data_IF_547387683495
#
_entry.id   IF_547387683495
#
_cell.length_a   1.000
_cell.length_b   1.000
_cell.length_c   1.000
_cell.angle_alpha   90.00
_cell.angle_beta   90.00
_cell.angle_gamma   90.00
#
_symmetry.space_group_name_H-M   'P 1'
#
loop_
_entity.id
_entity.type
_entity.pdbx_description
1 polymer ?
#
# COMPACT_ATOMS: atom_id res chain seq x y z
N UNK A 1 -7.67 77.42 6.38
CA UNK A 1 -6.85 76.93 7.73
C UNK A 1 -6.41 76.14 7.70
N UNK A 2 -4.84 76.38 6.97
CA UNK A 2 -3.47 76.53 8.10
C UNK A 2 -3.38 75.56 9.30
N UNK A 3 -2.34 74.76 9.45
CA UNK A 3 -1.25 75.35 10.00
C UNK A 3 0.45 74.05 9.28
N UNK A 4 0.80 74.95 8.98
CA UNK A 4 2.46 73.93 9.04
C UNK A 4 2.90 73.70 10.19
N UNK A 5 3.74 73.01 10.58
CA UNK A 5 4.60 72.89 11.62
C UNK A 5 5.97 72.14 11.03
N UNK A 6 7.02 72.69 10.14
CA UNK A 6 8.26 72.20 10.30
C UNK A 6 9.11 71.20 11.18
N UNK A 7 10.00 70.60 10.52
CA UNK A 7 11.09 70.04 10.64
C UNK A 7 12.53 70.72 10.95
N UNK A 8 13.34 70.27 11.97
CA UNK A 8 14.84 70.79 11.86
C UNK A 8 15.71 69.25 11.24
N UNK A 9 16.46 69.59 10.13
CA UNK A 9 17.86 69.41 10.03
C UNK A 9 18.55 68.69 10.69
N UNK A 10 18.71 67.57 10.76
CA UNK A 10 20.18 66.99 11.89
C UNK A 10 21.18 66.98 10.83
N UNK A 11 22.33 67.69 10.78
CA UNK A 11 23.59 67.58 10.21
C UNK A 11 24.33 66.21 10.50
N UNK A 12 24.86 65.35 9.48
CA UNK A 12 25.49 64.17 9.86
C UNK A 12 27.46 64.62 9.94
N UNK A 13 27.92 63.87 10.82
CA UNK A 13 29.35 63.80 10.84
C UNK A 13 29.36 62.84 10.31
N UNK A 14 30.89 63.27 9.34
CA UNK A 14 31.67 62.61 8.49
C UNK A 14 33.04 61.80 9.28
N UNK A 15 32.68 60.67 9.01
CA UNK A 15 33.66 59.79 9.80
C UNK A 15 34.52 58.76 9.09
N UNK A 16 36.09 59.57 8.67
CA UNK A 16 37.32 59.09 8.07
C UNK A 16 37.31 57.35 8.40
N UNK A 17 37.19 56.62 7.82
CA UNK A 17 37.64 55.94 7.70
C UNK A 17 39.40 55.00 7.46
N UNK A 18 39.20 54.67 8.51
CA UNK A 18 41.00 54.37 8.54
C UNK A 18 41.03 53.02 8.39
N UNK A 19 41.42 52.28 6.92
CA UNK A 19 41.59 50.98 6.58
C UNK A 19 42.79 50.71 6.70
N UNK A 20 42.41 49.85 7.82
CA UNK A 20 43.16 48.33 8.31
C UNK A 20 43.29 47.47 7.42
N UNK A 21 44.85 47.48 7.04
CA UNK A 21 45.33 46.04 5.65
C UNK A 21 45.39 45.08 7.04
N UNK A 22 44.38 44.40 7.14
CA UNK A 22 44.43 43.05 7.65
C UNK A 22 45.10 41.82 7.08
N UNK A 23 46.11 41.21 7.13
CA UNK A 23 46.70 39.91 6.01
C UNK A 23 45.88 39.14 5.99
N UNK A 24 44.91 38.37 5.20
CA UNK A 24 44.55 37.10 4.40
C UNK A 24 45.02 35.87 5.12
N UNK A 25 45.11 35.61 6.00
CA UNK A 25 45.08 34.18 6.88
C UNK A 25 44.42 33.34 5.80
N UNK A 26 45.14 32.33 5.14
CA UNK A 26 44.26 31.33 4.46
C UNK A 26 43.70 30.79 5.35
N UNK A 27 42.60 30.27 5.56
CA UNK A 27 41.83 29.50 6.16
C UNK A 27 42.02 28.01 5.90
N UNK A 28 42.16 26.91 7.04
CA UNK A 28 42.60 25.65 6.69
C UNK A 28 40.94 25.14 5.74
N UNK A 29 41.87 24.25 4.63
CA UNK A 29 41.07 23.56 4.07
C UNK A 29 39.65 22.69 5.30
N UNK A 30 38.67 23.05 4.69
CA UNK A 30 37.49 22.21 5.36
C UNK A 30 37.74 20.91 5.42
N UNK A 31 37.26 20.16 7.02
CA UNK A 31 37.87 18.66 6.53
C UNK A 31 36.84 18.10 5.12
N UNK A 32 37.83 17.31 4.38
CA UNK A 32 37.14 16.26 3.52
C UNK A 32 35.78 15.52 4.24
N UNK A 33 35.27 16.07 3.67
CA UNK A 33 33.34 15.67 3.93
C UNK A 33 33.51 13.33 3.46
N UNK A 34 33.74 12.88 4.73
CA UNK A 34 33.45 11.68 4.40
C UNK A 34 32.85 11.12 3.37
N UNK A 35 33.90 10.57 2.64
CA UNK A 35 33.03 9.66 1.14
C UNK A 35 32.19 8.47 1.45
N UNK A 36 32.37 8.16 2.35
CA UNK A 36 31.37 6.98 2.52
C UNK A 36 30.10 7.19 2.97
N UNK A 37 29.22 6.76 2.98
CA UNK A 37 27.15 6.85 2.98
C UNK A 37 27.25 5.43 3.26
N UNK A 38 27.03 5.65 4.55
CA UNK A 38 26.09 4.22 5.21
C UNK A 38 24.84 4.45 5.69
N UNK A 39 24.29 3.59 5.34
CA UNK A 39 22.21 3.15 5.09
C UNK A 39 21.90 1.71 6.36
N UNK A 40 21.36 1.86 6.97
CA UNK A 40 20.53 0.75 7.46
C UNK A 40 19.44 0.33 6.57
N UNK A 41 19.48 -0.45 6.25
CA UNK A 41 18.07 -0.70 5.32
C UNK A 41 16.96 -1.66 5.83
N UNK A 42 17.80 -2.66 6.58
CA UNK A 42 17.10 -3.31 7.57
C UNK A 42 17.57 -3.45 8.82
N UNK A 43 16.27 -3.30 9.99
CA UNK A 43 15.35 -3.13 10.17
C UNK A 43 15.18 -1.55 9.55
N UNK A 44 13.74 -1.02 9.05
CA UNK A 44 12.94 0.42 9.13
C UNK A 44 13.14 1.05 10.30
N UNK A 45 12.93 2.57 10.21
CA UNK A 45 13.17 3.16 11.12
C UNK A 45 11.50 3.26 11.92
N UNK A 46 10.59 2.59 11.66
CA UNK A 46 9.45 2.53 12.58
C UNK A 46 8.88 1.08 12.26
N UNK A 47 10.03 -0.27 12.51
CA UNK A 47 9.74 -1.77 12.23
C UNK A 47 10.29 -1.92 14.37
N UNK A 48 9.08 -2.07 14.89
CA UNK A 48 9.39 -2.69 16.09
C UNK A 48 10.23 -4.55 15.84
N UNK A 49 10.92 -4.24 16.89
CA UNK A 49 11.85 -5.66 16.28
C UNK A 49 12.28 -6.24 17.52
N UNK A 50 12.37 -7.84 17.48
CA UNK A 50 12.52 -8.40 18.64
C UNK A 50 12.82 -9.93 18.27
N UNK A 51 13.85 -10.72 19.05
CA UNK A 51 14.11 -12.15 18.90
C UNK A 51 15.31 -12.15 17.57
N UNK A 52 15.11 -12.73 16.55
CA UNK A 52 16.12 -12.79 15.59
C UNK A 52 15.73 -11.84 14.42
N UNK A 53 16.68 -11.02 14.40
CA UNK A 53 16.10 -9.79 13.29
C UNK A 53 17.59 -10.14 12.31
N UNK A 54 16.92 -9.62 11.22
CA UNK A 54 17.94 -9.82 9.96
C UNK A 54 18.19 -8.07 9.79
N UNK A 55 19.44 -7.87 10.04
CA UNK A 55 19.99 -6.37 9.70
C UNK A 55 21.12 -6.36 8.50
N UNK A 56 20.64 -5.49 7.24
CA UNK A 56 21.14 -5.79 6.22
C UNK A 56 21.45 -3.52 6.34
N UNK A 57 22.78 -3.75 5.46
CA UNK A 57 23.80 -2.64 5.66
C UNK A 57 24.28 -1.81 4.31
N UNK A 58 23.84 -0.94 3.62
CA UNK A 58 23.83 -0.26 2.35
C UNK A 58 25.32 0.76 3.15
N UNK A 59 26.14 0.49 2.00
CA UNK A 59 27.22 1.34 2.13
C UNK A 59 27.61 1.92 0.56
N UNK A 60 27.68 2.94 0.42
CA UNK A 60 28.12 3.91 -0.97
C UNK A 60 29.58 4.47 -0.46
N UNK A 61 30.67 3.84 -1.29
CA UNK A 61 31.94 4.17 -0.68
C UNK A 61 32.77 4.46 -2.71
N UNK A 62 33.59 5.72 -2.47
CA UNK A 62 34.20 5.80 -3.14
C UNK A 62 35.79 4.83 -4.10
N UNK A 63 35.95 4.64 -2.41
CA UNK A 63 36.89 3.26 -2.52
C UNK A 63 36.59 1.91 -1.78
N UNK A 64 37.37 0.39 -2.11
CA UNK A 64 37.02 -0.14 -1.56
C UNK A 64 36.78 -0.41 0.50
N UNK A 65 35.06 -0.86 0.49
CA UNK A 65 35.13 -0.89 1.95
C UNK A 65 36.19 -1.82 2.75
N UNK A 66 36.75 -2.24 3.69
CA UNK A 66 37.66 -2.39 4.58
C UNK A 66 37.06 -3.70 5.59
N UNK A 67 35.67 -2.79 6.50
CA UNK A 67 34.89 -3.42 6.96
C UNK A 67 33.66 -2.51 7.98
N UNK A 68 32.80 -3.50 7.85
CA UNK A 68 31.51 -2.73 8.45
C UNK A 68 31.52 -3.50 9.87
N UNK A 69 31.61 -2.23 11.05
CA UNK A 69 31.34 -2.75 12.59
C UNK A 69 29.86 -2.41 12.52
N UNK A 70 28.72 -3.40 13.11
CA UNK A 70 27.60 -3.15 13.99
C UNK A 70 27.38 -3.44 14.67
N UNK A 71 26.90 -2.29 15.69
CA UNK A 71 26.66 -1.82 17.16
C UNK A 71 24.90 -2.06 17.75
N UNK A 72 24.47 -2.61 18.19
CA UNK A 72 23.56 -2.38 19.26
C UNK A 72 23.51 -2.58 20.45
N UNK A 73 22.29 -1.14 20.50
CA UNK A 73 22.00 -0.84 22.28
C UNK A 73 23.47 -0.25 23.06
N UNK A 74 24.36 -0.19 21.90
CA UNK A 74 25.83 0.05 22.39
C UNK A 74 26.82 -0.39 22.58
N UNK A 75 26.48 -2.14 22.34
CA UNK A 75 27.82 -3.25 22.46
C UNK A 75 28.11 -3.82 20.82
N UNK A 76 29.09 -4.22 20.46
CA UNK A 76 29.20 -4.71 19.07
C UNK A 76 29.33 -5.49 19.22
N UNK A 77 28.17 -5.96 17.80
CA UNK A 77 27.73 -7.05 17.80
C UNK A 77 28.29 -8.06 16.48
N UNK A 78 29.15 -7.12 15.48
CA UNK A 78 29.59 -8.20 14.80
C UNK A 78 30.75 -7.21 13.69
N UNK A 79 31.87 -7.94 13.02
CA UNK A 79 32.22 -7.01 12.38
C UNK A 79 32.57 -7.74 10.86
N UNK A 80 31.89 -6.91 10.04
CA UNK A 80 31.51 -7.74 8.29
C UNK A 80 32.50 -7.29 7.76
N UNK A 81 33.83 -8.34 6.78
CA UNK A 81 34.71 -7.77 6.35
C UNK A 81 34.49 -8.13 4.51
N UNK A 82 33.55 -8.34 4.17
CA UNK A 82 33.47 -8.35 2.78
C UNK A 82 31.83 -9.27 2.86
N UNK A 83 31.28 -8.50 1.60
CA UNK A 83 29.62 -8.66 1.16
C UNK A 83 28.98 -9.77 0.93
N UNK A 84 27.92 -10.44 1.60
CA UNK A 84 26.67 -9.78 1.70
C UNK A 84 26.96 -8.29 2.75
N UNK A 85 26.74 -7.65 3.70
CA UNK A 85 26.39 -6.64 4.36
C UNK A 85 25.18 -7.26 4.72
N UNK A 86 25.18 -8.30 5.58
CA UNK A 86 23.93 -8.62 6.61
C UNK A 86 24.63 -9.13 7.26
N UNK A 87 23.64 -9.40 8.62
CA UNK A 87 24.17 -10.16 9.72
C UNK A 87 22.68 -10.55 10.22
N UNK A 88 22.05 -11.52 10.53
CA UNK A 88 21.43 -11.95 12.00
C UNK A 88 21.63 -11.73 13.59
N UNK A 89 20.78 -10.81 14.08
CA UNK A 89 20.93 -10.28 15.41
C UNK A 89 19.73 -11.12 16.27
N UNK A 90 20.14 -11.99 17.12
CA UNK A 90 19.65 -12.19 18.77
C UNK A 90 18.76 -10.94 19.29
N UNK A 91 18.35 -10.33 19.42
CA UNK A 91 17.78 -9.08 20.13
C UNK A 91 16.89 -9.54 21.53
N UNK A 92 16.75 -10.77 21.96
CA UNK A 92 16.34 -11.42 22.67
C UNK A 92 14.71 -10.98 22.43
N UNK A 93 13.27 -11.83 23.60
CA UNK A 93 12.12 -11.75 23.30
C UNK A 93 11.80 -10.54 24.27
N UNK A 94 12.04 -9.61 24.48
CA UNK A 94 11.69 -8.03 25.25
C UNK A 94 11.52 -7.25 24.39
N UNK A 95 10.02 -6.34 24.19
CA UNK A 95 9.69 -5.84 23.70
C UNK A 95 10.17 -4.13 24.21
N UNK A 96 11.14 -3.91 23.44
CA UNK A 96 11.65 -2.63 23.61
C UNK A 96 12.48 -1.83 22.57
N UNK A 97 12.70 -0.45 22.39
CA UNK A 97 13.50 0.27 21.82
C UNK A 97 14.80 -0.25 22.01
N UNK A 98 15.00 -0.39 20.54
CA UNK A 98 16.96 -0.86 19.75
C UNK A 98 17.45 0.23 18.99
N UNK A 99 18.28 0.19 19.71
CA UNK A 99 19.72 1.44 18.73
C UNK A 99 20.32 0.58 17.71
N UNK A 100 20.28 0.26 16.59
CA UNK A 100 21.27 -0.16 15.58
C UNK A 100 22.39 1.15 15.02
N UNK A 101 23.83 0.55 15.31
CA UNK A 101 24.44 1.70 14.81
C UNK A 101 25.66 1.17 13.74
N UNK A 102 25.80 1.13 12.53
CA UNK A 102 26.67 0.56 11.44
C UNK A 102 27.55 1.86 11.39
N UNK A 103 29.36 0.98 11.44
CA UNK A 103 30.50 2.46 11.31
C UNK A 103 31.00 1.66 10.02
N UNK A 104 31.24 2.19 8.66
CA UNK A 104 32.00 1.66 7.81
C UNK A 104 33.42 2.57 7.64
N UNK A 105 34.30 1.36 7.03
CA UNK A 105 35.86 2.12 6.81
C UNK A 105 36.00 1.59 5.58
N UNK A 106 37.17 2.15 4.73
CA UNK A 106 37.24 1.92 3.57
C UNK A 106 39.17 1.89 3.56
N UNK A 107 39.64 1.06 2.79
CA UNK A 107 41.30 1.01 2.92
C UNK A 107 41.52 2.41 3.00
N UNK A 108 41.08 3.51 2.82
CA UNK A 108 41.93 4.31 3.24
C UNK A 108 41.79 5.42 4.38
N UNK A 109 41.46 4.17 5.39
CA UNK A 109 40.66 5.06 6.85
C UNK A 109 39.99 6.21 6.85
N UNK A 110 38.89 6.18 5.69
CA UNK A 110 37.81 7.14 5.38
C UNK A 110 36.63 6.22 6.46
N UNK A 111 35.72 7.20 7.18
CA UNK A 111 34.86 6.56 8.05
C UNK A 111 33.25 7.14 7.63
N UNK A 112 32.79 6.41 7.57
CA UNK A 112 31.07 6.61 7.74
C UNK A 112 30.09 5.90 8.72
N UNK A 113 29.03 6.41 9.24
CA UNK A 113 28.38 5.88 10.22
C UNK A 113 26.58 6.36 9.69
N UNK A 114 25.75 5.15 10.25
CA UNK A 114 24.35 5.82 10.76
C UNK A 114 24.07 5.37 12.10
N UNK A 115 23.18 5.84 12.47
CA UNK A 115 22.32 5.08 13.44
C UNK A 115 20.97 5.30 13.09
N UNK A 116 20.01 4.08 13.67
CA UNK A 116 18.85 4.21 13.64
C UNK A 116 18.48 3.59 15.22
N UNK A 117 16.73 4.08 15.21
CA UNK A 117 16.37 4.18 16.58
C UNK A 117 15.41 2.79 16.13
N UNK A 118 14.72 2.26 16.51
CA UNK A 118 13.92 1.12 16.17
C UNK A 118 12.49 1.28 17.68
N UNK A 119 11.32 1.60 17.47
CA UNK A 119 10.44 1.42 18.17
C UNK A 119 10.34 0.49 19.13
N UNK A 120 9.76 0.14 20.40
CA UNK A 120 8.88 -0.37 21.02
C UNK A 120 7.73 -0.44 20.92
N UNK A 121 7.08 -1.84 21.02
CA UNK A 121 5.63 -1.86 20.27
C UNK A 121 4.73 -1.22 21.75
N UNK A 122 4.41 -0.17 21.62
CA UNK A 122 3.74 0.40 22.23
C UNK A 122 2.27 -0.37 22.87
N UNK A 123 2.27 -0.89 23.60
CA UNK A 123 0.73 -2.13 23.34
C UNK A 123 0.19 -1.04 24.90
N UNK A 124 -0.45 0.06 24.23
CA UNK A 124 -1.37 0.71 25.51
C UNK A 124 -2.58 -0.26 25.77
N UNK A 125 -2.42 -0.95 26.82
CA UNK A 125 -3.56 -1.81 27.33
C UNK A 125 -4.78 -1.32 26.97
N UNK A 126 -5.78 -0.52 26.02
CA UNK A 126 -6.88 -0.12 26.20
C UNK A 126 -7.10 -1.79 25.27
N UNK A 127 -7.82 -2.06 25.87
CA UNK A 127 -8.72 -3.25 25.10
C UNK A 127 -9.50 -2.50 24.59
N UNK A 128 -9.02 -2.28 22.85
CA UNK A 128 -9.55 -2.09 21.52
C UNK A 128 -9.85 -3.45 21.51
N UNK A 129 -11.35 -3.86 21.37
CA UNK A 129 -12.26 -4.72 21.06
C UNK A 129 -12.15 -4.70 19.52
N UNK A 130 -11.53 -5.18 18.90
CA UNK A 130 -11.50 -4.50 17.46
C UNK A 130 -12.93 -4.57 16.70
N UNK A 131 -13.33 -3.51 16.32
CA UNK A 131 -14.76 -3.14 15.89
C UNK A 131 -14.56 -4.12 13.95
N UNK A 132 -14.87 -5.27 13.96
CA UNK A 132 -15.53 -5.75 12.69
C UNK A 132 -16.28 -5.35 11.78
N UNK A 133 -16.30 -4.56 10.88
CA UNK A 133 -16.74 -4.41 9.68
C UNK A 133 -17.22 -4.82 8.80
N UNK A 134 -18.12 -5.06 8.25
CA UNK A 134 -18.73 -5.59 7.11
C UNK A 134 -19.86 -4.84 5.92
N UNK A 135 -19.22 -5.24 4.26
CA UNK A 135 -19.55 -4.29 3.78
C UNK A 135 -20.70 -5.74 3.05
N UNK A 136 -21.99 -5.55 2.66
CA UNK A 136 -22.35 -6.56 2.55
C UNK A 136 -23.90 -6.06 1.42
N UNK A 137 -23.52 -6.38 0.30
CA UNK A 137 -23.98 -6.74 -1.07
C UNK A 137 -25.38 -7.40 -0.74
N UNK A 138 -26.65 -6.99 -0.85
CA UNK A 138 -27.80 -7.61 -0.88
C UNK A 138 -29.02 -7.41 -2.02
N UNK A 139 -28.86 -8.84 -2.60
CA UNK A 139 -29.40 -8.87 -4.29
C UNK A 139 -31.25 -9.73 -3.81
N UNK A 140 -31.84 -9.62 -4.62
CA UNK A 140 -33.27 -10.02 -4.24
C UNK A 140 -33.47 -9.72 -6.27
N UNK A 141 -34.14 -10.92 -6.94
CA UNK A 141 -34.51 -11.88 -8.14
C UNK A 141 -33.53 -10.50 -9.25
N UNK A 142 -31.77 -10.40 -8.79
CA UNK A 142 -31.21 -9.85 -9.65
C UNK A 142 -31.10 -8.59 -9.20
N UNK A 143 -31.66 -7.84 -8.82
CA UNK A 143 -31.50 -6.21 -8.31
C UNK A 143 -31.16 -5.87 -6.84
N UNK A 144 -30.54 -4.79 -7.02
CA UNK A 144 -29.58 -4.43 -5.49
C UNK A 144 -30.94 -4.13 -4.39
N UNK A 145 -30.91 -4.66 -3.40
CA UNK A 145 -32.12 -4.48 -2.27
C UNK A 145 -31.73 -3.32 -1.51
N UNK A 146 -31.85 -1.87 -1.15
CA UNK A 146 -31.05 -0.69 -0.60
C UNK A 146 -32.33 -0.33 0.27
N UNK A 147 -33.50 -1.25 0.88
CA UNK A 147 -34.15 -0.55 1.57
C UNK A 147 -34.37 -1.74 3.21
N UNK A 148 -33.24 -2.41 3.48
CA UNK A 148 -33.59 -3.33 4.33
C UNK A 148 -33.39 -2.63 5.88
N UNK A 149 -33.65 -2.82 6.81
CA UNK A 149 -33.33 -2.42 8.34
C UNK A 149 -32.53 -3.04 8.78
N UNK A 150 -32.05 -2.59 10.31
CA UNK A 150 -31.10 -3.77 10.71
C UNK A 150 -31.50 -4.73 11.58
N UNK A 151 -32.72 -4.63 11.49
CA UNK A 151 -33.44 -6.03 12.10
C UNK A 151 -33.94 -7.62 11.35
N UNK A 152 -33.71 -6.87 9.97
CA UNK A 152 -33.78 -7.90 9.07
C UNK A 152 -32.10 -9.06 8.68
N UNK A 153 -31.52 -8.11 9.30
CA UNK A 153 -29.66 -8.72 9.08
C UNK A 153 -29.60 -9.43 10.44
N UNK A 154 -28.66 -10.61 10.44
CA UNK A 154 -28.27 -11.40 11.43
C UNK A 154 -26.73 -12.20 10.94
N UNK A 155 -25.70 -11.60 11.52
CA UNK A 155 -24.37 -11.95 11.71
C UNK A 155 -23.97 -13.43 12.21
N UNK A 156 -23.19 -13.89 11.85
CA UNK A 156 -22.18 -15.22 12.48
C UNK A 156 -21.34 -15.07 12.25
N UNK A 157 -20.64 -15.45 13.36
CA UNK A 157 -18.85 -15.42 13.47
C UNK A 157 -18.47 -16.69 13.83
N UNK A 158 -17.90 -17.44 13.28
CA UNK A 158 -17.59 -18.84 13.62
C UNK A 158 -18.44 -19.69 14.46
N UNK A 159 -19.66 -19.26 13.89
CA UNK A 159 -20.88 -19.97 14.81
C UNK A 159 -21.63 -19.65 15.30
N UNK A 160 -21.23 -18.44 16.18
CA UNK A 160 -21.50 -17.49 17.25
C UNK A 160 -22.53 -16.41 16.74
N UNK A 161 -23.97 -16.39 17.20
CA UNK A 161 -24.36 -14.78 16.31
C UNK A 161 -24.19 -13.45 17.30
N UNK A 162 -23.78 -12.51 16.65
CA UNK A 162 -23.33 -11.55 16.65
C UNK A 162 -23.99 -10.43 17.03
N UNK A 163 -24.22 -9.65 18.01
CA UNK A 163 -24.71 -8.05 18.21
C UNK A 163 -24.41 -7.25 17.48
N UNK A 164 -25.42 -6.46 16.16
CA UNK A 164 -24.64 -5.44 15.49
C UNK A 164 -24.37 -4.10 16.28
N UNK A 165 -23.81 -3.41 16.32
CA UNK A 165 -23.20 -2.14 17.27
C UNK A 165 -23.76 -0.89 16.40
N UNK A 166 -23.16 -1.12 15.15
CA UNK A 166 -23.49 -0.33 14.14
C UNK A 166 -24.35 -0.85 12.71
N UNK A 167 -24.92 -0.18 12.08
CA UNK A 167 -25.85 -0.40 10.64
C UNK A 167 -26.03 0.99 10.40
N UNK A 168 -25.07 0.97 9.24
CA UNK A 168 -25.70 2.01 8.01
C UNK A 168 -25.97 1.64 6.88
N UNK A 169 -26.92 2.10 6.04
CA UNK A 169 -27.05 1.58 4.68
C UNK A 169 -26.39 2.62 3.63
N UNK A 170 -25.67 2.40 2.82
CA UNK A 170 -25.24 3.09 1.81
C UNK A 170 -24.21 3.81 1.90
N UNK A 171 -23.61 4.92 1.45
CA UNK A 171 -23.15 6.18 1.16
C UNK A 171 -21.72 6.31 2.41
N UNK A 172 -20.99 5.33 3.25
CA UNK A 172 -20.25 5.07 3.32
C UNK A 172 -18.62 5.71 2.94
N UNK A 173 -17.72 6.64 3.34
CA UNK A 173 -16.48 7.25 2.52
C UNK A 173 -16.02 5.93 2.26
N UNK A 174 -15.10 5.70 0.90
CA UNK A 174 -14.18 4.71 0.34
C UNK A 174 -12.86 5.27 0.48
N UNK A 175 -11.72 4.52 0.30
CA UNK A 175 -10.64 5.33 0.16
C UNK A 175 -9.93 3.62 -0.72
N UNK A 176 -10.26 3.92 -2.47
CA UNK A 176 -9.50 3.28 -3.45
C UNK A 176 -8.13 3.45 -3.95
N UNK A 177 -8.06 1.89 -4.22
CA UNK A 177 -6.83 1.72 -5.18
C UNK A 177 -7.40 1.45 -6.90
N UNK A 178 -7.09 1.93 -7.65
CA UNK A 178 -7.34 1.38 -9.13
C UNK A 178 -5.84 1.34 -9.45
N UNK A 179 -5.73 -0.14 -9.73
CA UNK A 179 -4.93 -0.93 -10.07
C UNK A 179 -5.33 -1.42 -12.00
N UNK A 180 -4.49 -0.61 -12.48
CA UNK A 180 -4.60 -0.68 -13.70
C UNK A 180 -3.45 -1.26 -15.00
N UNK A 181 -3.61 -2.69 -14.82
CA UNK A 181 -3.24 -3.35 -16.43
C UNK A 181 -2.38 -2.35 -17.40
N UNK A 182 -1.24 -2.08 -17.18
CA UNK A 182 -0.54 -1.28 -18.27
C UNK A 182 0.39 -1.92 -19.23
N UNK A 183 0.91 -3.30 -18.99
CA UNK A 183 1.00 -4.32 -20.47
C UNK A 183 1.08 -4.24 -21.37
N UNK A 184 2.09 -5.02 -21.91
CA UNK A 184 1.59 -5.00 -23.61
C UNK A 184 0.60 -5.65 -24.08
N UNK A 185 -0.10 -6.30 -23.45
CA UNK A 185 -1.33 -6.96 -23.98
C UNK A 185 -2.77 -6.17 -23.97
N UNK A 186 -2.47 -4.72 -22.80
CA UNK A 186 -3.23 -3.67 -22.78
C UNK A 186 -3.20 -2.71 -24.03
N UNK A 187 -2.28 -3.08 -25.03
CA UNK A 187 -1.74 -1.59 -25.71
C UNK A 187 -3.46 -1.50 -26.64
N UNK A 188 -3.25 -0.11 -27.09
CA UNK A 188 -4.26 0.43 -27.90
C UNK A 188 -5.61 0.50 -27.22
N UNK A 189 -6.43 0.30 -27.43
CA UNK A 189 -8.21 0.64 -27.40
C UNK A 189 -8.82 0.05 -25.79
N UNK A 190 -7.57 -1.14 -25.24
CA UNK A 190 -7.60 -1.64 -23.94
C UNK A 190 -7.15 -0.89 -22.71
N UNK A 191 -5.93 -0.17 -23.63
CA UNK A 191 -5.57 0.62 -21.82
C UNK A 191 -6.54 2.00 -22.08
N UNK A 192 -6.81 2.73 -23.48
CA UNK A 192 -7.62 3.96 -23.43
C UNK A 192 -9.06 3.68 -22.88
N UNK A 193 -9.75 1.93 -23.05
CA UNK A 193 -10.82 1.95 -22.65
C UNK A 193 -10.62 1.76 -20.45
N UNK A 194 -9.60 1.49 -20.23
CA UNK A 194 -8.83 1.39 -18.91
C UNK A 194 -9.30 2.07 -18.04
N UNK A 195 -7.94 3.80 -19.38
CA UNK A 195 -8.09 4.65 -18.22
C UNK A 195 -9.47 5.71 -18.48
N UNK A 196 -10.42 5.59 -19.15
CA UNK A 196 -11.77 5.85 -19.30
C UNK A 196 -12.18 5.57 -18.62
N UNK A 197 -12.49 4.19 -18.26
CA UNK A 197 -13.01 3.53 -16.67
C UNK A 197 -12.89 3.92 -15.54
N UNK A 198 -11.77 4.20 -15.28
CA UNK A 198 -10.41 4.72 -14.06
C UNK A 198 -10.95 5.97 -13.67
N UNK A 199 -11.57 6.97 -15.59
CA UNK A 199 -11.65 8.21 -14.83
C UNK A 199 -13.36 8.44 -14.65
N UNK A 200 -14.15 7.29 -15.09
CA UNK A 200 -15.30 7.74 -15.03
C UNK A 200 -15.82 7.33 -13.26
N UNK A 201 -14.83 6.10 -12.59
CA UNK A 201 -15.13 6.01 -11.67
C UNK A 201 -14.88 7.05 -10.31
N UNK A 202 -13.40 7.60 -10.76
CA UNK A 202 -13.05 8.98 -9.47
C UNK A 202 -14.32 9.72 -9.99
N UNK A 203 -14.86 10.50 -11.64
CA UNK A 203 -15.72 11.41 -11.68
C UNK A 203 -16.52 11.01 -10.86
N UNK A 204 -17.20 9.56 -10.77
CA UNK A 204 -18.19 9.27 -9.68
C UNK A 204 -18.56 9.58 -8.02
N UNK A 205 -16.89 9.92 -7.48
CA UNK A 205 -16.18 10.15 -6.27
C UNK A 205 -17.20 10.59 -5.90
N UNK A 206 -17.77 10.79 -4.08
CA UNK A 206 -18.45 11.81 -3.29
C UNK A 206 -17.75 12.54 -2.43
N UNK A 207 -18.03 13.81 -1.81
CA UNK A 207 -17.15 14.38 -0.69
C UNK A 207 -17.01 12.99 0.50
N UNK A 208 -15.57 13.30 0.95
CA UNK A 208 -14.96 11.86 1.79
C UNK A 208 -14.46 11.02 1.20
N UNK A 209 -14.68 10.84 -0.12
CA UNK A 209 -13.87 9.44 -1.04
C UNK A 209 -12.25 9.93 -1.52
N UNK A 210 -11.64 9.32 -1.50
CA UNK A 210 -10.30 9.02 -1.86
C UNK A 210 -9.69 8.18 -2.70
N UNK A 211 -9.10 8.43 -4.09
CA UNK A 211 -8.32 6.95 -4.70
C UNK A 211 -7.07 7.74 -4.98
N UNK A 212 -6.61 6.50 -5.20
CA UNK A 212 -4.84 6.13 -6.27
C UNK A 212 -5.39 5.63 -7.43
N UNK A 213 -4.64 5.95 -8.09
CA UNK A 213 -4.67 5.05 -9.66
C UNK A 213 -2.83 4.83 -9.42
N UNK A 214 -2.86 3.10 -9.32
CA UNK A 214 -1.45 2.74 -9.73
C UNK A 214 -1.51 2.07 -11.20
N UNK A 215 0.07 2.42 -11.64
CA UNK A 215 -0.21 1.92 -13.46
C UNK A 215 0.43 1.07 -13.28
N UNK A 216 0.51 0.19 -13.74
CA UNK A 216 2.27 -1.25 -13.88
C UNK A 216 1.97 -2.24 -15.22
N UNK A 217 2.83 -2.63 -15.25
CA UNK A 217 3.67 -3.89 -16.17
C UNK A 217 4.34 -4.50 -15.22
N UNK A 218 5.43 -4.54 -15.95
CA UNK A 218 6.35 -5.40 -15.32
C UNK A 218 7.46 -5.10 -13.80
N UNK A 219 7.06 -3.58 -14.13
CA UNK A 219 7.20 -2.66 -12.95
C UNK A 219 6.11 -1.48 -12.66
N UNK A 220 5.86 -0.87 -11.39
CA UNK A 220 5.13 0.23 -11.48
C UNK A 220 5.29 1.18 -12.51
N UNK A 221 4.23 1.19 -12.97
CA UNK A 221 4.76 2.63 -14.32
C UNK A 221 4.38 4.39 -13.72
N UNK A 222 3.52 4.17 -12.94
CA UNK A 222 2.99 5.25 -12.22
C UNK A 222 2.46 5.44 -11.35
N UNK A 223 2.19 6.08 -9.82
CA UNK A 223 1.61 5.82 -8.71
C UNK A 223 0.96 7.60 -8.96
N UNK A 224 -0.51 7.76 -8.60
CA UNK A 224 -1.21 9.22 -7.97
C UNK A 224 -0.73 8.76 -6.73
N UNK A 225 -0.75 10.54 -5.50
CA UNK A 225 -1.16 10.49 -4.47
C UNK A 225 -2.84 10.11 -4.43
N UNK A 226 -2.81 9.75 -3.05
CA UNK A 226 -4.34 10.03 -2.63
C UNK A 226 -4.94 11.34 -3.10
N UNK A 227 -6.27 11.21 -3.60
CA UNK A 227 -6.75 12.55 -3.90
C UNK A 227 -8.39 12.20 -4.33
N UNK A 228 -9.58 13.01 -3.33
CA UNK A 228 -10.69 13.42 -3.69
C UNK A 228 -11.19 14.48 -5.08
N UNK A 229 -9.97 14.69 -5.67
CA UNK A 229 -10.18 15.63 -7.06
C UNK A 229 -10.19 14.47 -8.09
N UNK A 230 -11.17 14.52 -9.12
CA UNK A 230 -11.10 13.82 -10.24
C UNK A 230 -10.41 14.43 -11.10
N UNK A 231 -9.61 15.46 -10.91
CA UNK A 231 -8.95 16.50 -12.26
C UNK A 231 -8.02 15.99 -11.75
N UNK A 232 -6.66 16.12 -10.62
CA UNK A 232 -5.75 15.39 -9.92
C UNK A 232 -5.51 13.74 -10.71
N UNK A 233 -6.46 13.09 -10.13
CA UNK A 233 -6.23 11.64 -11.07
C UNK A 233 -6.12 11.24 -12.79
N UNK A 234 -7.14 12.52 -13.38
CA UNK A 234 -7.37 12.46 -14.96
C UNK A 234 -6.04 12.80 -15.27
N UNK A 235 -5.17 14.15 -14.70
CA UNK A 235 -4.17 14.67 -15.33
C UNK A 235 -2.89 13.73 -15.10
N UNK A 236 -3.01 13.09 -14.24
CA UNK A 236 -2.02 12.13 -13.88
C UNK A 236 -2.36 10.66 -14.65
N UNK A 237 -3.51 10.48 -15.34
CA UNK A 237 -3.45 9.35 -16.36
C UNK A 237 -3.20 9.50 -17.89
N UNK A 238 -2.64 10.89 -17.93
CA UNK A 238 -2.65 11.21 -19.40
C UNK A 238 -0.64 10.83 -19.68
N UNK A 239 -1.35 10.63 -20.87
CA UNK A 239 0.18 10.24 -21.59
C UNK A 239 0.87 8.86 -21.43
N UNK A 240 0.55 7.89 -20.74
CA UNK A 240 0.41 6.56 -20.13
C UNK A 240 0.35 5.29 -21.66
N UNK A 241 1.73 5.08 -21.60
CA UNK A 241 1.49 4.27 -23.17
C UNK A 241 1.86 2.25 -22.16
N UNK A 242 0.75 1.33 -23.33
CA UNK A 242 1.27 -0.11 -22.69
C UNK A 242 2.66 -0.24 -22.97
N UNK A 243 3.06 -1.57 -22.58
CA UNK A 243 4.59 -1.89 -22.32
C UNK A 243 4.93 -2.94 -21.59
N UNK A 244 5.79 -4.04 -21.81
CA UNK A 244 6.48 -4.80 -21.10
C UNK A 244 5.57 -5.97 -20.53
N UNK A 245 5.87 -6.87 -19.58
CA UNK A 245 5.21 -8.02 -19.28
C UNK A 245 4.08 -7.82 -18.05
N UNK A 246 3.40 -8.40 -17.33
CA UNK A 246 2.68 -8.12 -16.03
C UNK A 246 3.03 -8.65 -14.71
N UNK A 247 3.32 -8.18 -13.97
CA UNK A 247 3.65 -8.45 -12.62
C UNK A 247 2.59 -7.91 -11.47
N UNK A 248 1.19 -8.81 -11.90
CA UNK A 248 0.19 -8.64 -11.31
C UNK A 248 -0.14 -8.81 -9.39
N UNK A 249 0.60 -9.82 -9.05
CA UNK A 249 0.59 -10.37 -7.88
C UNK A 249 1.50 -9.39 -7.14
N UNK A 250 2.73 -8.66 -7.46
CA UNK A 250 3.75 -8.19 -6.57
C UNK A 250 2.64 -7.01 -6.69
N UNK A 251 2.24 -6.15 -7.58
CA UNK A 251 1.40 -5.04 -7.49
C UNK A 251 0.26 -4.91 -6.65
N UNK A 252 -0.32 -5.96 -6.89
CA UNK A 252 -1.56 -6.15 -5.90
C UNK A 252 -1.43 -6.04 -4.05
N UNK A 253 0.18 -6.84 -3.55
CA UNK A 253 0.74 -7.07 -3.27
C UNK A 253 0.82 -5.50 -2.35
N UNK A 254 1.54 -4.93 -3.18
CA UNK A 254 1.50 -3.44 -3.06
C UNK A 254 0.70 -2.82 -2.78
N UNK A 255 -0.69 -2.35 -3.89
CA UNK A 255 -2.00 -2.33 -2.87
C UNK A 255 -2.12 -2.13 -1.42
N UNK A 256 -2.31 -3.84 -1.13
CA UNK A 256 -2.87 -4.08 0.31
C UNK A 256 -1.94 -2.85 1.10
N UNK A 257 -0.33 -3.13 1.09
CA UNK A 257 0.45 -2.39 1.72
C UNK A 257 -0.18 -1.05 1.71
N UNK A 258 0.12 -0.71 1.25
CA UNK A 258 -0.48 1.42 1.05
C UNK A 258 -1.80 1.43 1.55
N UNK A 259 -2.62 0.44 1.85
CA UNK A 259 -4.29 0.34 2.33
C UNK A 259 -4.09 0.13 3.75
N UNK A 260 -2.95 -0.51 4.48
CA UNK A 260 -2.57 -0.96 5.61
C UNK A 260 -2.72 0.73 6.52
N UNK A 261 -2.34 1.59 6.06
CA UNK A 261 -2.07 2.86 6.85
C UNK A 261 -3.25 3.84 6.55
N UNK A 262 -4.59 3.17 6.24
CA UNK A 262 -5.42 4.11 5.42
C UNK A 262 -6.92 3.66 6.29
N UNK A 263 -7.48 4.41 7.26
CA UNK A 263 -9.08 3.83 7.77
C UNK A 263 -9.82 3.86 6.55
N UNK A 264 -11.47 4.07 7.44
CA UNK A 264 -12.28 3.57 6.45
C UNK A 264 -12.85 2.38 5.74
N UNK A 265 -13.69 2.59 4.79
CA UNK A 265 -13.74 1.22 3.50
C UNK A 265 -12.84 1.36 3.01
N UNK A 266 -12.02 0.21 2.62
CA UNK A 266 -10.78 -0.01 1.58
C UNK A 266 -11.19 -0.57 0.70
N UNK A 267 -10.79 -0.56 -0.74
CA UNK A 267 -11.30 -1.23 -2.10
C UNK A 267 -10.15 -1.26 -2.94
N UNK A 268 -9.71 -2.62 -3.21
CA UNK A 268 -9.57 -2.48 -4.83
C UNK A 268 -9.84 -2.47 -5.77
N UNK A 269 -9.86 -1.87 -7.12
CA UNK A 269 -10.48 -2.27 -8.27
C UNK A 269 -9.14 -2.53 -9.30
N UNK A 270 -9.44 -3.66 -9.57
CA UNK A 270 -8.24 -4.53 -10.21
C UNK A 270 -8.64 -4.30 -11.81
N UNK A 271 -8.05 -3.62 -12.91
CA UNK A 271 -8.07 -4.17 -14.11
C UNK A 271 -6.95 -4.81 -14.87
N UNK A 272 -7.23 -6.15 -15.37
CA UNK A 272 -6.27 -7.06 -15.90
C UNK A 272 -7.10 -8.41 -16.65
N UNK A 273 -6.00 -8.70 -17.75
CA UNK A 273 -6.85 -10.16 -18.22
C UNK A 273 -6.30 -11.27 -17.31
N UNK A 274 -5.42 -10.89 -16.19
CA UNK A 274 -5.27 -11.67 -14.88
C UNK A 274 -4.07 -12.66 -15.65
N UNK A 275 -3.30 -12.69 -16.53
CA UNK A 275 -1.73 -13.30 -17.51
C UNK A 275 -1.05 -12.72 -16.12
N UNK A 276 -0.23 -13.04 -15.56
CA UNK A 276 0.87 -12.62 -14.67
C UNK A 276 1.84 -13.33 -15.09
N UNK A 277 3.14 -13.22 -15.89
CA UNK A 277 4.73 -13.28 -15.74
C UNK A 277 5.32 -12.95 -15.06
N UNK A 278 5.68 -12.22 -14.49
CA UNK A 278 6.92 -11.40 -14.02
C UNK A 278 6.57 -11.54 -12.56
N UNK A 279 5.84 -11.33 -11.67
CA UNK A 279 5.91 -11.13 -10.25
C UNK A 279 6.67 -12.02 -9.55
N UNK A 280 7.58 -11.90 -8.39
CA UNK A 280 8.46 -12.46 -7.80
C UNK A 280 7.58 -13.60 -6.71
N UNK A 281 6.27 -12.23 -6.25
CA UNK A 281 5.34 -13.22 -4.99
C UNK A 281 4.43 -14.18 -5.79
N UNK A 282 4.32 -14.94 -4.59
CA UNK A 282 3.32 -16.20 -5.26
C UNK A 282 1.66 -15.71 -4.79
N UNK A 283 0.81 -15.67 -5.63
CA UNK A 283 -0.84 -15.19 -5.17
C UNK A 283 -1.33 -15.83 -3.88
N UNK A 284 -0.86 -16.62 -3.05
CA UNK A 284 -0.89 -17.75 -1.99
C UNK A 284 -0.52 -16.42 -0.77
N UNK A 285 0.77 -15.53 -1.17
CA UNK A 285 1.19 -14.64 -0.39
C UNK A 285 0.34 -13.48 -0.35
N UNK A 286 -0.59 -12.59 -1.39
CA UNK A 286 -1.19 -11.81 -1.25
C UNK A 286 -2.60 -12.45 -0.72
N UNK A 287 -3.04 -13.26 -0.94
CA UNK A 287 -4.38 -14.01 -0.74
C UNK A 287 -4.08 -14.23 0.97
N UNK A 288 -3.11 -14.45 1.37
CA UNK A 288 -2.72 -14.44 2.93
C UNK A 288 -2.82 -12.97 3.31
N UNK A 289 -2.31 -12.37 2.81
CA UNK A 289 -2.25 -10.54 2.82
C UNK A 289 -3.78 -10.07 2.91
N UNK A 290 -4.33 -10.62 2.13
CA UNK A 290 -5.70 -10.44 1.59
C UNK A 290 -6.52 -10.68 2.81
N UNK A 291 -6.74 -11.08 3.40
CA UNK A 291 -7.35 -12.24 4.76
C UNK A 291 -6.85 -11.26 5.75
N UNK A 292 -6.06 -10.81 6.51
CA UNK A 292 -5.98 -9.89 7.07
C UNK A 292 -5.80 -8.17 6.69
N UNK A 293 -5.76 -7.69 5.92
CA UNK A 293 -6.70 -6.81 5.08
C UNK A 293 -8.50 -6.25 5.27
N UNK A 294 -9.15 -6.05 5.46
CA UNK A 294 -10.59 -5.54 5.39
C UNK A 294 -10.57 -4.70 4.00
N UNK A 295 -10.05 -4.93 3.32
CA UNK A 295 -10.04 -4.19 1.77
C UNK A 295 -10.84 -5.56 0.72
N UNK A 296 -12.07 -4.76 0.04
CA UNK A 296 -12.76 -5.50 -1.10
C UNK A 296 -11.93 -5.32 -2.23
N UNK A 297 -12.10 -6.49 -2.99
CA UNK A 297 -11.35 -6.56 -4.04
C UNK A 297 -12.41 -6.83 -4.94
N UNK A 298 -12.46 -5.88 -6.10
CA UNK A 298 -12.75 -6.30 -7.38
C UNK A 298 -11.93 -6.44 -8.50
N UNK A 299 -12.53 -7.67 -9.55
CA UNK A 299 -11.85 -7.57 -10.47
C UNK A 299 -12.67 -7.46 -11.72
N UNK A 300 -12.09 -6.29 -12.74
CA UNK A 300 -12.80 -6.19 -13.78
C UNK A 300 -11.33 -7.13 -15.06
N UNK A 301 -12.43 -8.53 -15.51
CA UNK A 301 -11.22 -9.29 -16.14
C UNK A 301 -11.78 -8.80 -17.83
N UNK A 302 -10.31 -8.88 -18.19
CA UNK A 302 -10.68 -8.62 -19.26
C UNK A 302 -10.45 -10.00 -20.51
N UNK A 303 -11.70 -10.35 -21.36
CA UNK A 303 -11.77 -11.69 -21.97
C UNK A 303 -11.88 -11.53 -23.43
N UNK A 304 -11.84 -10.22 -23.86
CA UNK A 304 -12.72 -10.08 -25.00
C UNK A 304 -10.86 -10.14 -26.47
N UNK A 305 -10.36 -10.72 -25.68
CA UNK A 305 -9.00 -11.94 -26.68
C UNK A 305 -9.46 -13.43 -26.74
N UNK A 306 -9.01 -14.56 -27.54
CA UNK A 306 -8.85 -15.97 -26.85
C UNK A 306 -7.70 -15.80 -25.87
N UNK A 307 -7.75 -16.93 -24.90
CA UNK A 307 -6.21 -16.45 -24.18
C UNK A 307 -5.73 -17.32 -24.96
N UNK A 308 -4.78 -16.93 -25.71
CA UNK A 308 -3.33 -17.38 -26.12
C UNK A 308 -2.64 -18.22 -25.04
N UNK A 309 -3.04 -19.65 -25.16
CA UNK A 309 -1.80 -20.01 -24.61
C UNK A 309 -0.02 -19.75 -24.10
N UNK A 310 -0.01 -20.05 -22.86
CA UNK A 310 0.71 -19.06 -22.53
C UNK A 310 2.49 -20.44 -23.12
N UNK A 311 3.30 -19.40 -24.17
CA UNK A 311 4.60 -20.34 -25.08
C UNK A 311 5.76 -20.32 -23.17
N UNK A 312 6.13 -21.13 -23.52
CA UNK A 312 7.24 -21.81 -22.68
C UNK A 312 8.51 -21.01 -23.01
N UNK A 313 8.61 -20.25 -21.72
CA UNK A 313 9.81 -19.17 -21.77
C UNK A 313 9.26 -17.64 -21.89
N UNK A 314 8.00 -17.36 -21.83
CA UNK A 314 7.16 -16.24 -21.71
C UNK A 314 7.20 -15.78 -19.97
N UNK A 315 7.66 -16.77 -19.22
CA UNK A 315 7.98 -16.53 -17.32
C UNK A 315 9.28 -16.28 -17.24
N UNK A 316 9.37 -15.18 -16.33
CA UNK A 316 10.64 -14.81 -15.87
C UNK A 316 11.26 -15.43 -14.61
N UNK A 317 10.07 -15.58 -13.61
CA UNK A 317 10.57 -16.80 -12.78
C UNK A 317 10.58 -18.01 -13.08
N UNK A 318 12.02 -18.29 -12.19
CA UNK A 318 11.61 -19.95 -12.38
C UNK A 318 11.23 -20.72 -11.93
N UNK A 319 10.25 -20.66 -11.23
CA UNK A 319 8.90 -21.43 -10.28
C UNK A 319 7.65 -21.01 -11.32
N UNK A 320 7.79 -20.51 -12.25
CA UNK A 320 6.49 -20.04 -12.85
C UNK A 320 6.31 -21.17 -14.35
N UNK A 321 5.04 -21.36 -14.26
CA UNK A 321 4.80 -21.97 -15.56
C UNK A 321 3.19 -22.04 -15.72
N UNK A 322 2.92 -22.97 -16.66
CA UNK A 322 1.33 -22.79 -17.36
C UNK A 322 0.79 -23.25 -16.32
N UNK A 323 0.72 -24.71 -15.71
CA UNK A 323 0.22 -25.00 -14.67
C UNK A 323 0.20 -23.86 -13.18
N UNK A 324 1.11 -23.70 -12.61
CA UNK A 324 1.36 -23.03 -11.73
C UNK A 324 0.68 -21.84 -12.44
N UNK A 325 0.88 -20.74 -13.44
CA UNK A 325 -0.03 -19.80 -13.46
C UNK A 325 -1.63 -19.99 -13.71
N UNK A 326 -2.24 -20.88 -13.57
CA UNK A 326 -3.67 -21.24 -13.58
C UNK A 326 -4.21 -21.35 -12.28
N UNK A 327 -3.02 -21.93 -11.01
CA UNK A 327 -3.27 -22.57 -10.15
C UNK A 327 -3.14 -20.85 -9.13
N UNK A 328 -2.38 -19.65 -9.47
CA UNK A 328 -2.63 -18.28 -9.17
C UNK A 328 -3.58 -17.45 -9.64
N UNK A 329 -4.08 -17.56 -10.68
CA UNK A 329 -5.38 -17.43 -11.12
C UNK A 329 -6.56 -17.80 -10.43
N UNK A 330 -6.31 -19.17 -10.28
CA UNK A 330 -7.62 -19.14 -8.88
C UNK A 330 -7.42 -18.93 -7.91
N UNK A 331 -6.58 -18.52 -7.25
CA UNK A 331 -5.98 -18.11 -6.17
C UNK A 331 -6.52 -16.60 -6.11
N UNK A 332 -6.20 -16.07 -7.28
CA UNK A 332 -6.84 -14.15 -7.64
C UNK A 332 -8.19 -14.81 -7.16
N UNK A 333 -8.85 -15.37 -8.24
CA UNK A 333 -10.78 -15.59 -8.36
C UNK A 333 -10.85 -15.64 -6.78
N UNK A 334 -10.23 -16.54 -5.79
CA UNK A 334 -10.37 -16.82 -4.50
C UNK A 334 -10.44 -15.64 -3.46
N UNK A 335 -9.57 -15.10 -3.90
CA UNK A 335 -9.10 -13.61 -2.78
C UNK A 335 -9.96 -12.86 -3.22
N UNK A 336 -10.08 -12.34 -4.69
CA UNK A 336 -11.78 -11.72 -4.54
C UNK A 336 -12.59 -11.68 -4.33
N UNK A 337 -13.52 -12.96 -3.79
CA UNK A 337 -14.41 -13.61 -3.58
C UNK A 337 -14.28 -13.54 -2.02
N UNK A 338 -13.24 -14.10 -1.45
CA UNK A 338 -13.24 -14.44 0.05
C UNK A 338 -13.31 -12.52 0.53
N UNK A 339 -12.52 -11.59 -0.30
CA UNK A 339 -12.00 -10.23 0.58
C UNK A 339 -14.30 -9.80 0.12
N UNK A 340 -15.32 -10.64 -0.30
CA UNK A 340 -16.76 -9.68 -0.24
C UNK A 340 -16.80 -9.44 -1.84
N UNK A 341 -16.01 -9.16 -2.66
CA UNK A 341 -15.98 -8.67 -3.79
C UNK A 341 -16.62 -9.55 -5.15
N UNK A 342 -16.30 -8.78 -6.41
CA UNK A 342 -16.77 -9.69 -7.23
C UNK A 342 -15.75 -9.70 -8.65
N UNK A 343 -15.78 -10.52 -9.69
CA UNK A 343 -14.98 -10.81 -10.97
C UNK A 343 -16.23 -10.29 -11.82
N UNK A 344 -15.80 -9.21 -12.41
CA UNK A 344 -16.74 -8.89 -13.51
C UNK A 344 -16.25 -8.97 -14.94
N UNK A 345 -15.97 -10.27 -15.66
CA UNK A 345 -15.59 -10.41 -16.77
C UNK A 345 -16.27 -9.49 -17.89
N UNK A 346 -15.47 -9.15 -18.60
CA UNK A 346 -15.81 -8.38 -19.72
C UNK A 346 -15.29 -9.09 -20.99
N UNK A 347 -16.59 -9.38 -21.96
CA UNK A 347 -15.78 -9.79 -23.16
C UNK A 347 -15.70 -8.67 -24.48
N UNK A 348 -16.20 -7.22 -24.28
CA UNK A 348 -16.07 -6.29 -25.17
C UNK A 348 -15.69 -5.21 -24.55
N UNK A 349 -14.61 -4.63 -25.05
CA UNK A 349 -13.90 -3.75 -24.59
C UNK A 349 -14.69 -2.16 -24.07
N UNK A 350 -15.53 -1.94 -24.97
CA UNK A 350 -16.60 -1.29 -25.00
C UNK A 350 -17.29 -1.05 -23.42
N UNK A 351 -17.52 -2.39 -22.90
CA UNK A 351 -17.81 -2.25 -21.63
C UNK A 351 -17.29 -1.72 -19.97
N UNK A 352 -16.05 -1.40 -20.22
CA UNK A 352 -14.80 -1.36 -18.98
C UNK A 352 -15.51 -0.16 -18.25
N UNK A 353 -15.77 0.74 -19.18
CA UNK A 353 -16.35 2.29 -18.12
C UNK A 353 -17.70 1.62 -17.53
N UNK A 354 -18.26 1.01 -17.86
CA UNK A 354 -19.55 0.39 -17.52
C UNK A 354 -19.30 -0.02 -15.93
N UNK A 355 -18.40 -1.00 -16.59
CA UNK A 355 -17.91 -2.03 -15.36
C UNK A 355 -17.67 -1.21 -14.55
N UNK A 356 -16.54 0.08 -14.25
CA UNK A 356 -15.80 0.90 -12.84
C UNK A 356 -17.14 1.51 -12.17
N UNK A 357 -18.16 2.25 -13.48
CA UNK A 357 -19.38 2.45 -12.87
C UNK A 357 -20.18 1.55 -12.28
N UNK A 358 -20.55 0.61 -12.50
CA UNK A 358 -21.34 -0.54 -11.64
C UNK A 358 -20.73 -1.01 -10.78
N UNK A 359 -19.41 -0.96 -10.30
CA UNK A 359 -18.42 -1.63 -8.99
C UNK A 359 -18.85 -0.14 -7.63
N UNK A 360 -18.71 1.07 -8.55
CA UNK A 360 -18.85 2.48 -7.83
C UNK A 360 -20.62 2.18 -7.40
N UNK A 361 -21.12 2.31 -8.18
CA UNK A 361 -22.86 2.18 -7.49
C UNK A 361 -22.98 1.00 -6.66
N UNK A 362 -22.42 0.04 -6.94
CA UNK A 362 -22.96 -1.15 -5.74
C UNK A 362 -22.13 -0.69 -4.42
N UNK A 363 -20.43 0.23 -4.41
CA UNK A 363 -20.10 0.23 -3.67
C UNK A 363 -20.88 1.52 -2.61
N UNK A 364 -22.17 2.19 -3.50
CA UNK A 364 -22.84 2.75 -2.63
C UNK A 364 -24.27 2.67 -1.92
N UNK A 365 -24.71 0.96 -2.83
CA UNK A 365 -25.51 0.04 -2.38
C UNK A 365 -25.22 -0.80 -0.89
N UNK A 366 -24.21 -0.85 -0.78
CA UNK A 366 -24.04 -1.50 0.49
C UNK A 366 -23.97 -1.39 1.81
N UNK A 367 -24.37 -2.33 2.97
CA UNK A 367 -24.98 -1.49 4.27
C UNK A 367 -23.78 -2.06 4.74
N UNK A 368 -23.45 -1.37 5.82
CA UNK A 368 -22.19 -1.67 7.03
C UNK A 368 -22.33 -1.57 8.23
N UNK A 369 -22.22 -3.04 8.24
CA UNK A 369 -22.60 -3.57 10.08
C UNK A 369 -21.69 -3.57 10.66
N UNK A 370 -21.44 -3.33 11.62
CA UNK A 370 -20.18 -3.26 12.65
C UNK A 370 -20.78 -4.25 13.89
N UNK A 371 -20.00 -5.47 14.88
CA UNK A 371 -19.77 -5.78 15.53
C UNK A 371 -18.73 -5.92 16.40
N UNK A 372 -19.29 -6.83 17.54
CA UNK A 372 -17.34 -6.84 18.29
C UNK A 372 -17.49 -8.35 18.43
N UNK A 373 -16.85 -9.12 18.02
CA UNK A 373 -16.47 -10.59 18.06
C UNK A 373 -16.52 -11.12 19.66
N UNK A 374 -17.17 -11.73 19.91
CA UNK A 374 -18.08 -12.46 21.30
C UNK A 374 -16.55 -13.20 22.08
N UNK A 375 -16.29 -14.11 21.05
CA UNK A 375 -14.65 -14.76 21.21
C UNK A 375 -13.06 -14.54 20.47
N UNK A 376 -12.46 -13.46 21.11
CA UNK A 376 -11.30 -13.45 20.14
C UNK A 376 -10.28 -13.94 20.68
N UNK A 377 -9.72 -15.09 20.09
CA UNK A 377 -8.47 -15.70 20.37
C UNK A 377 -7.17 -15.34 20.02
N UNK A 378 -6.84 -14.72 19.27
CA UNK A 378 -5.66 -13.68 19.11
C UNK A 378 -4.79 -15.05 19.19
N UNK A 379 -5.11 -15.93 18.13
CA UNK A 379 -3.87 -17.07 17.83
C UNK A 379 -3.84 -16.99 16.25
N UNK A 380 -4.20 -16.42 15.67
CA UNK A 380 -4.19 -15.75 13.50
C UNK A 380 -5.06 -17.25 13.32
N UNK A 381 -5.96 -17.85 13.86
CA UNK A 381 -6.61 -18.46 13.06
C UNK A 381 -7.55 -18.07 11.92
N UNK A 382 -7.98 -18.38 11.30
CA UNK A 382 -9.37 -18.02 10.43
C UNK A 382 -11.05 -18.13 11.22
N UNK A 383 -11.49 -16.65 11.11
CA UNK A 383 -12.83 -16.62 11.42
C UNK A 383 -13.82 -16.97 9.99
N UNK A 384 -14.70 -17.77 10.57
CA UNK A 384 -15.72 -17.27 9.01
C UNK A 384 -16.85 -16.90 9.70
N UNK A 385 -16.89 -15.99 8.85
CA UNK A 385 -18.42 -14.73 8.33
C UNK A 385 -19.14 -15.13 7.60
N UNK A 386 -20.75 -15.04 8.47
CA UNK A 386 -21.89 -15.43 7.86
C UNK A 386 -22.86 -14.08 8.10
N UNK A 387 -23.45 -13.99 6.99
CA UNK A 387 -24.81 -12.68 6.85
C UNK A 387 -25.90 -13.18 6.52
N UNK A 388 -26.96 -13.24 7.05
CA UNK A 388 -28.28 -13.80 7.01
C UNK A 388 -29.13 -12.52 6.68
N UNK A 389 -30.08 -12.63 5.45
CA UNK A 389 -30.93 -11.33 6.07
C UNK A 389 -32.20 -12.05 5.53
N UNK A 390 -33.30 -11.55 6.52
CA UNK A 390 -34.68 -12.23 6.33
C UNK A 390 -35.08 -12.32 5.28
N UNK A 391 -36.43 -12.94 4.88
CA UNK A 391 -36.93 -13.20 4.12
C UNK A 391 -36.42 -13.92 2.12
N UNK A 392 -37.73 -14.38 1.70
CA UNK A 392 -36.66 -15.12 0.62
C UNK A 392 -36.65 -14.51 -0.47
N UNK A 393 -35.22 -14.82 -1.21
CA UNK A 393 -34.77 -14.72 -2.65
C UNK A 393 -33.60 -14.02 -2.73
N UNK A 394 -33.55 -13.29 -1.27
CA UNK A 394 -31.99 -12.69 -0.40
C UNK A 394 -30.69 -13.39 -1.10
N UNK A 395 -29.93 -12.93 -2.51
CA UNK A 395 -28.78 -13.15 -2.16
C UNK A 395 -27.97 -12.53 -1.41
N UNK A 396 -27.05 -12.55 -0.29
CA UNK A 396 -25.82 -11.84 0.24
C UNK A 396 -24.56 -12.04 -0.33
N UNK A 397 -23.67 -11.05 -0.35
CA UNK A 397 -22.33 -10.87 -0.42
C UNK A 397 -21.52 -9.93 0.20
N UNK A 398 -20.88 -11.00 1.22
CA UNK A 398 -19.62 -10.29 2.19
C UNK A 398 -18.19 -10.72 1.96
N UNK A 399 -17.51 -10.22 3.01
CA UNK A 399 -16.57 -11.14 3.44
C UNK A 399 -17.17 -12.48 3.77
N UNK A 400 -15.96 -13.73 3.20
CA UNK A 400 -16.10 -14.89 3.84
C UNK A 400 -15.46 -15.32 5.39
N UNK A 401 -14.91 -13.70 5.97
CA UNK A 401 -13.90 -14.15 7.33
C UNK A 401 -12.83 -12.89 7.52
N UNK A 402 -12.30 -13.25 8.37
CA UNK A 402 -10.93 -12.85 8.62
C UNK A 402 -10.13 -13.65 9.33
N UNK A 403 -8.57 -13.22 9.35
CA UNK A 403 -8.11 -13.56 10.32
C UNK A 403 -7.72 -12.87 12.02
N UNK A 404 -7.95 -13.73 13.36
CA UNK A 404 -7.80 -13.49 14.48
C UNK A 404 -6.35 -13.22 14.66
N UNK A 405 -6.68 -11.71 15.11
CA UNK A 405 -4.83 -11.32 15.40
C UNK A 405 -5.14 -10.79 16.78
#
# INVERSE_FOLDING_TARGET
MTNRTDRPRRLAPILISLAALFPLLAAPPAPAQSRIRVAILEPGPFDAVSGEVRVVIGVEAAEAVERIALFVDGDLVTELREPPWEVTVDLGPENREHTFRAVAHDVTGARGEMTLQTPAIEVDEVLELPLQQLYVTVTRSGSRATRLGREEFRVVDDGDVQELVTFEGGDAPLTAILLVDSSASMQGERLDAALRGAQAFTAGMRDLDEAMALLFADRLLRATPFTDDPAVLRASLEGVQAGGGTALTDHLYAAFKILDGRQGRKVVVVLSDGLDVYSALRMRDVLWKAQRSQAIVYWIQLRDRPVVGVEPGMFHSSWRDAETNKEEHETLRRLVLESGGRIQEIERIGDVEGAFQNILAELRDQYVLGYYPTDLRHDGSWRQVQVRVRGLGNQVRVREGYVDF
#
